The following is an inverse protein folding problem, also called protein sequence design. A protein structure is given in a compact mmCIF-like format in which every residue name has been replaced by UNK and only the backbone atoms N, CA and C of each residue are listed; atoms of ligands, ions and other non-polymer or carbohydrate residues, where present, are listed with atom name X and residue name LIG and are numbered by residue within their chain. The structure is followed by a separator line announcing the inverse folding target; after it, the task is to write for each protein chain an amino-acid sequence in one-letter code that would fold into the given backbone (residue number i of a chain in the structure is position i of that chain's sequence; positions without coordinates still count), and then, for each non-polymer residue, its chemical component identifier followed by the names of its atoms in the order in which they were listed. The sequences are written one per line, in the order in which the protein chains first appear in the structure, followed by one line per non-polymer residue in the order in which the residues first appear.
data_IF_157794542977
#
_entry.id   IF_157794542977
#
_cell.length_a   1.000
_cell.length_b   1.000
_cell.length_c   1.000
_cell.angle_alpha   90.00
_cell.angle_beta   90.00
_cell.angle_gamma   90.00
#
_symmetry.space_group_name_H-M   'P 1'
#
loop_
_entity.id
_entity.type
_entity.pdbx_description
1 polymer ?
#
# COMPACT_ATOMS: atom_id res chain seq x y z
N UNK A 1 -8.32 -19.57 -3.30
CA UNK A 1 -8.19 -18.79 -4.88
C UNK A 1 -6.90 -18.94 -5.03
N UNK A 2 -6.38 -18.31 -6.46
CA UNK A 2 -4.80 -18.15 -7.06
C UNK A 2 -4.59 -16.74 -6.10
N UNK A 3 -3.25 -16.14 -5.17
CA UNK A 3 -3.06 -14.75 -5.11
C UNK A 3 -2.94 -14.52 -6.56
N UNK A 4 -3.11 -12.94 -6.59
CA UNK A 4 -2.80 -12.21 -7.91
C UNK A 4 -2.92 -11.01 -7.63
N UNK A 5 -2.45 -10.09 -9.10
CA UNK A 5 -2.07 -8.65 -8.78
C UNK A 5 -3.14 -8.25 -9.31
N UNK A 6 -4.23 -7.27 -9.01
CA UNK A 6 -5.05 -6.36 -9.66
C UNK A 6 -4.86 -5.46 -10.10
N UNK A 7 -4.01 -4.46 -9.65
CA UNK A 7 -3.73 -3.40 -10.19
C UNK A 7 -2.44 -3.13 -9.41
N UNK A 8 -1.42 -2.19 -10.84
CA UNK A 8 -0.63 -1.75 -10.09
C UNK A 8 -0.27 0.01 -10.06
N UNK A 9 0.24 0.52 -9.13
CA UNK A 9 -0.23 2.08 -9.51
C UNK A 9 1.04 2.71 -8.65
N UNK A 10 1.09 3.63 -9.12
CA UNK A 10 2.74 4.59 -8.69
C UNK A 10 1.96 5.90 -8.38
N UNK A 11 2.80 6.48 -7.74
CA UNK A 11 2.96 7.96 -7.11
C UNK A 11 3.65 8.96 -7.73
N UNK A 12 3.46 10.06 -7.95
CA UNK A 12 3.86 10.90 -8.36
C UNK A 12 4.20 11.92 -6.70
N UNK A 13 5.55 13.03 -6.45
CA UNK A 13 5.85 13.86 -5.84
C UNK A 13 4.63 15.48 -6.15
N UNK A 14 3.57 15.18 -5.55
CA UNK A 14 2.85 16.35 -5.87
C UNK A 14 2.44 17.27 -4.22
N UNK A 15 2.29 18.52 -4.00
CA UNK A 15 1.82 19.18 -3.10
C UNK A 15 0.50 18.45 -2.61
N UNK A 16 0.10 17.81 -1.58
CA UNK A 16 -1.25 17.52 -0.85
C UNK A 16 -1.95 18.64 0.19
N UNK A 17 -2.63 18.86 0.26
CA UNK A 17 -3.44 19.67 1.07
C UNK A 17 -3.77 18.90 2.07
N UNK A 18 -3.12 18.91 3.88
CA UNK A 18 -3.57 18.92 4.73
C UNK A 18 -4.56 19.10 5.73
N UNK A 19 -5.43 20.06 5.12
CA UNK A 19 -6.79 20.86 5.69
C UNK A 19 -7.77 19.64 5.61
N UNK A 20 -8.55 19.60 6.76
CA UNK A 20 -9.38 18.66 6.63
C UNK A 20 -11.33 19.81 6.52
N UNK A 21 -10.76 20.55 7.10
CA UNK A 21 -11.72 21.91 7.33
C UNK A 21 -11.43 23.16 6.62
N UNK A 22 -12.60 23.93 5.94
CA UNK A 22 -12.69 25.26 5.07
C UNK A 22 -12.34 26.44 5.70
N UNK A 23 -11.67 26.42 7.77
CA UNK A 23 -11.41 27.39 8.40
C UNK A 23 -10.38 27.11 8.89
N UNK A 24 -9.53 25.93 8.18
CA UNK A 24 -7.61 25.90 8.86
C UNK A 24 -6.88 26.28 7.51
N UNK A 25 -6.04 26.86 8.01
CA UNK A 25 -5.14 27.68 6.89
C UNK A 25 -4.65 26.49 6.37
N UNK A 26 -4.51 26.63 4.77
CA UNK A 26 -4.12 25.42 4.12
C UNK A 26 -2.64 25.07 3.71
N UNK A 27 -2.60 24.17 4.75
CA UNK A 27 -0.98 23.04 4.78
C UNK A 27 -0.90 22.42 3.42
N UNK A 28 0.41 22.68 2.89
CA UNK A 28 0.42 21.50 2.20
C UNK A 28 1.82 21.36 2.70
N UNK A 29 2.05 19.49 2.30
CA UNK A 29 3.49 18.96 1.73
C UNK A 29 3.68 18.30 0.89
N UNK A 30 4.66 17.90 0.60
CA UNK A 30 5.23 17.38 -0.94
C UNK A 30 5.53 15.79 -0.60
N UNK A 31 4.39 14.93 -1.07
CA UNK A 31 4.35 13.98 -1.01
C UNK A 31 3.50 12.71 -2.39
N UNK A 32 3.91 12.01 -2.19
CA UNK A 32 3.91 10.99 -3.14
C UNK A 32 2.90 9.90 -3.02
N UNK A 33 2.52 9.67 -1.68
CA UNK A 33 1.06 9.55 -1.24
C UNK A 33 0.31 8.71 -1.97
N UNK A 34 -0.32 9.78 -2.96
CA UNK A 34 -1.37 9.69 -3.67
C UNK A 34 -1.06 8.88 -5.38
N UNK A 35 -1.42 7.62 -4.98
CA UNK A 35 -1.46 6.59 -6.32
C UNK A 35 -2.49 6.68 -7.61
N UNK A 36 -1.64 6.42 -8.58
CA UNK A 36 -2.57 6.27 -9.57
C UNK A 36 -2.50 4.96 -10.21
N UNK A 37 -3.64 4.48 -10.52
CA UNK A 37 -3.30 3.12 -11.26
C UNK A 37 -2.51 3.35 -12.65
N UNK A 38 -1.59 2.35 -13.33
CA UNK A 38 -0.50 2.24 -14.75
C UNK A 38 -0.86 1.14 -15.04
N UNK A 39 -1.02 0.03 -14.73
CA UNK A 39 -1.83 -1.20 -14.89
C UNK A 39 -2.75 -1.75 -14.45
N UNK A 40 -3.73 -2.55 -14.81
CA UNK A 40 -5.00 -3.43 -13.85
C UNK A 40 -5.06 -4.28 -15.21
N UNK A 41 -6.21 -5.21 -15.03
CA UNK A 41 -6.30 -6.38 -15.37
C UNK A 41 -7.14 -6.21 -16.99
N UNK A 42 -8.11 -4.89 -17.21
CA UNK A 42 -8.23 -4.62 -18.38
C UNK A 42 -7.38 -4.33 -19.50
N UNK A 43 -6.46 -3.17 -19.07
CA UNK A 43 -4.81 -2.76 -19.21
C UNK A 43 -3.80 -2.99 -18.58
N UNK A 44 -3.59 -4.44 -19.40
CA UNK A 44 -2.34 -4.76 -18.43
C UNK A 44 -0.91 -4.23 -19.58
N UNK A 45 -0.30 -3.32 -18.77
CA UNK A 45 0.74 -2.50 -18.73
C UNK A 45 2.04 -2.85 -18.20
N UNK A 46 3.14 -3.56 -18.83
CA UNK A 46 4.11 -3.86 -17.89
C UNK A 46 5.35 -2.96 -17.75
N UNK A 47 5.15 -3.37 -16.07
CA UNK A 47 5.65 -1.97 -14.61
C UNK A 47 7.44 -2.50 -14.93
N UNK A 48 8.48 -2.03 -14.78
CA UNK A 48 9.73 -2.41 -14.56
C UNK A 48 10.08 -2.22 -13.16
N UNK A 49 10.06 -3.31 -12.18
CA UNK A 49 10.87 -3.36 -11.02
C UNK A 49 12.36 -3.33 -10.92
N UNK A 50 12.99 -2.40 -10.14
CA UNK A 50 14.48 -2.57 -9.26
C UNK A 50 14.29 -2.50 -8.21
N UNK A 51 15.04 -2.86 -7.59
CA UNK A 51 15.93 -2.63 -6.38
C UNK A 51 14.97 -1.78 -5.28
N UNK A 52 14.82 -0.92 -5.91
CA UNK A 52 14.52 0.58 -5.22
C UNK A 52 12.70 0.93 -5.54
N UNK A 53 12.38 -0.22 -5.89
CA UNK A 53 10.70 0.10 -6.44
C UNK A 53 10.04 -0.10 -7.67
N UNK A 54 9.26 0.46 -8.05
CA UNK A 54 8.33 0.21 -9.32
C UNK A 54 9.07 1.28 -10.41
N UNK A 55 9.53 1.41 -11.39
CA UNK A 55 9.55 2.43 -12.28
C UNK A 55 8.57 3.15 -12.68
N UNK A 56 8.87 4.81 -12.12
CA UNK A 56 8.12 5.74 -12.09
C UNK A 56 7.22 6.01 -10.90
N UNK A 57 7.62 5.24 -9.78
CA UNK A 57 6.65 5.40 -8.55
C UNK A 57 7.92 6.80 -7.94
N UNK A 58 7.20 6.99 -7.11
CA UNK A 58 8.25 8.31 -6.54
C UNK A 58 8.30 8.43 -5.03
N UNK A 59 9.59 8.88 -4.49
CA UNK A 59 9.54 9.26 -3.16
C UNK A 59 10.23 10.57 -2.53
N UNK A 60 9.02 11.33 -1.68
CA UNK A 60 9.36 12.83 -1.46
C UNK A 60 10.56 12.21 -0.31
N UNK A 61 10.19 11.90 0.33
CA UNK A 61 11.45 11.40 1.69
C UNK A 61 11.97 10.24 1.76
N UNK A 62 12.89 10.23 1.27
CA UNK A 62 14.03 8.55 1.79
C UNK A 62 14.26 8.10 3.47
N UNK A 63 14.04 9.36 4.15
CA UNK A 63 14.45 9.25 5.16
C UNK A 63 13.26 8.40 6.27
N UNK A 64 12.30 8.17 5.47
CA UNK A 64 10.77 7.95 6.41
C UNK A 64 9.67 6.89 5.88
N UNK A 65 9.69 7.37 4.21
CA UNK A 65 8.93 6.63 3.02
C UNK A 65 10.02 6.28 1.99
N UNK A 66 9.51 4.74 1.52
CA UNK A 66 10.66 4.34 0.62
C UNK A 66 11.90 3.54 1.37
N UNK A 67 13.01 3.49 0.20
CA UNK A 67 14.33 2.61 0.79
C UNK A 67 14.02 1.37 1.00
N UNK A 68 15.37 0.72 -0.21
CA UNK A 68 14.96 -0.83 -0.04
C UNK A 68 14.17 -1.79 0.45
N UNK A 69 13.97 -1.61 2.26
CA UNK A 69 12.94 -2.33 3.11
C UNK A 69 11.37 -2.03 2.65
N UNK A 70 11.25 -1.03 2.41
CA UNK A 70 9.85 -0.45 1.82
C UNK A 70 9.95 -0.09 0.51
N UNK A 71 10.21 -0.57 -0.20
CA UNK A 71 10.48 -0.46 -2.15
C UNK A 71 8.90 -0.59 -2.79
N UNK A 72 8.23 -1.25 -2.33
CA UNK A 72 7.09 -1.81 -2.99
C UNK A 72 6.21 -1.82 -1.49
N UNK A 73 4.79 -1.39 -1.61
CA UNK A 73 3.57 -1.46 -1.14
C UNK A 73 3.04 -2.31 -1.23
N UNK A 74 1.95 -3.09 -0.69
CA UNK A 74 1.10 -4.19 -0.88
C UNK A 74 -0.39 -3.97 -0.25
N UNK A 75 -1.49 -4.04 -0.96
CA UNK A 75 -2.56 -4.18 -0.23
C UNK A 75 -3.28 -5.07 -0.53
N UNK A 76 -4.33 -5.90 0.39
CA UNK A 76 -5.81 -6.53 -0.29
C UNK A 76 -6.68 -5.74 -0.56
N UNK A 77 -7.53 -6.16 -1.56
CA UNK A 77 -8.44 -5.20 -2.41
C UNK A 77 -9.97 -6.26 -1.62
N UNK A 78 -9.70 -7.01 -0.52
CA UNK A 78 -10.77 -7.79 0.26
C UNK A 78 -10.88 -6.36 1.57
N UNK A 79 -10.08 -5.54 1.73
CA UNK A 79 -10.60 -4.38 2.47
C UNK A 79 -11.47 -3.06 2.12
N UNK A 80 -11.34 -3.44 0.51
CA UNK A 80 -12.21 -1.80 -0.26
C UNK A 80 -12.99 -1.59 0.50
N UNK A 81 -14.02 -3.05 0.37
CA UNK A 81 -15.58 -2.34 1.17
C UNK A 81 -15.67 -2.05 2.45
N UNK A 82 -14.32 -1.94 3.57
CA UNK A 82 -14.42 -1.31 4.77
C UNK A 82 -14.41 0.05 4.89
N UNK A 83 -13.21 0.01 3.96
CA UNK A 83 -12.94 1.59 3.73
C UNK A 83 -14.38 2.27 2.79
N UNK A 84 -14.66 1.91 2.17
CA UNK A 84 -16.02 2.60 1.55
C UNK A 84 -17.54 2.63 2.40
N UNK A 85 -17.06 2.17 3.57
CA UNK A 85 -18.29 2.28 4.30
C UNK A 85 -17.97 2.53 5.83
N UNK A 86 -16.74 2.25 5.93
CA UNK A 86 -16.18 3.34 7.11
C UNK A 86 -15.67 4.91 7.67
N UNK A 87 -15.49 5.44 6.17
CA UNK A 87 -14.79 6.85 6.11
C UNK A 87 -15.73 7.60 6.00
N UNK A 88 -15.89 8.11 6.84
CA UNK A 88 -16.71 9.70 6.78
C UNK A 88 -15.65 10.96 6.41
N UNK A 89 -16.22 10.51 5.05
CA UNK A 89 -15.48 11.93 4.18
C UNK A 89 -16.56 12.18 3.26
N UNK A 90 -15.96 13.44 2.16
CA UNK A 90 -16.50 14.12 1.26
C UNK A 90 -16.60 13.07 0.44
N UNK A 91 -17.65 13.59 -0.68
CA UNK A 91 -17.85 12.43 -2.30
C UNK A 91 -16.46 12.54 -3.26
N UNK A 92 -15.69 13.13 -2.84
CA UNK A 92 -14.80 13.56 -3.55
C UNK A 92 -13.52 12.39 -3.36
N UNK A 93 -13.66 12.18 -1.62
CA UNK A 93 -12.31 11.72 -1.30
C UNK A 93 -12.99 9.94 -1.42
N UNK A 94 -14.05 9.90 -1.35
CA UNK A 94 -15.00 8.54 -1.68
C UNK A 94 -14.67 7.77 -2.94
N UNK A 95 -14.96 8.97 -3.86
CA UNK A 95 -14.82 8.47 -5.17
C UNK A 95 -13.67 7.82 -5.83
N UNK A 96 -12.31 8.52 -4.68
CA UNK A 96 -11.04 7.42 -4.94
C UNK A 96 -11.07 6.28 -4.31
N UNK A 97 -12.09 5.88 -3.83
CA UNK A 97 -11.85 4.15 -3.57
C UNK A 97 -12.96 3.47 -4.48
N UNK A 98 -13.36 3.78 -5.67
CA UNK A 98 -13.73 3.13 -7.12
C UNK A 98 -12.53 3.11 -7.57
N UNK A 99 -10.96 3.21 -7.04
CA UNK A 99 -10.17 2.77 -7.87
C UNK A 99 -9.12 2.24 -7.33
N UNK A 100 -8.61 1.29 -7.57
CA UNK A 100 -7.44 0.85 -7.11
C UNK A 100 -6.11 1.84 -6.55
N UNK A 101 -5.01 1.39 -5.49
CA UNK A 101 -4.24 2.35 -5.29
C UNK A 101 -4.53 3.46 -4.39
N UNK A 102 -6.25 3.84 -3.71
CA UNK A 102 -6.88 4.88 -2.89
C UNK A 102 -5.60 4.56 -1.52
N UNK A 103 -5.89 3.69 -1.58
CA UNK A 103 -5.39 3.35 -0.39
C UNK A 103 -3.51 3.54 0.02
N UNK A 104 -2.99 4.23 -0.71
CA UNK A 104 -1.37 4.73 -1.28
C UNK A 104 -1.16 2.93 -2.00
N UNK A 105 -1.27 2.36 -1.73
CA UNK A 105 -0.63 1.11 -2.35
C UNK A 105 -0.06 1.11 -3.74
N UNK A 106 1.30 0.28 -3.85
CA UNK A 106 1.88 0.12 -5.83
C UNK A 106 1.41 -1.25 -5.87
N UNK A 107 0.90 -2.60 -5.31
CA UNK A 107 0.26 -3.62 -5.49
C UNK A 107 -0.94 -3.71 -4.85
N UNK A 108 -2.26 -3.64 -5.56
CA UNK A 108 -3.86 -3.99 -5.07
C UNK A 108 -3.60 -5.46 -5.59
N UNK A 109 -3.97 -6.51 -4.55
CA UNK A 109 -4.01 -7.76 -4.85
C UNK A 109 -5.32 -8.52 -4.38
N UNK A 110 -5.28 -9.39 -4.57
CA UNK A 110 -6.93 -10.37 -3.89
C UNK A 110 -6.04 -12.16 -3.53
N UNK A 111 -6.86 -12.72 -2.82
CA UNK A 111 -6.77 -13.86 -2.53
C UNK A 111 -5.86 -14.41 -0.99
N UNK A 112 -5.22 -13.12 -0.89
CA UNK A 112 -4.63 -13.24 0.80
C UNK A 112 -4.53 -11.58 1.44
N UNK A 113 -5.08 -12.01 3.07
CA UNK A 113 -4.69 -10.90 3.97
C UNK A 113 -3.75 -11.22 4.85
N UNK A 114 -3.26 -10.29 5.66
CA UNK A 114 -2.58 -9.79 7.00
C UNK A 114 -2.17 -10.98 7.74
N UNK A 115 -3.30 -11.87 7.91
CA UNK A 115 -3.05 -13.28 9.05
C UNK A 115 -2.06 -14.40 8.27
N UNK A 116 -2.30 -14.56 7.02
CA UNK A 116 -1.77 -15.27 6.01
C UNK A 116 -0.44 -14.54 5.74
N UNK A 117 0.19 -13.72 5.75
CA UNK A 117 1.40 -13.62 5.20
C UNK A 117 2.45 -13.08 6.17
N UNK A 118 3.20 -13.40 6.04
CA UNK A 118 4.53 -13.41 7.27
C UNK A 118 5.83 -12.58 6.81
N UNK A 119 6.28 -11.85 7.63
CA UNK A 119 7.24 -11.26 7.27
C UNK A 119 8.78 -12.84 7.43
N UNK A 120 9.44 -12.28 5.47
CA UNK A 120 10.58 -13.07 5.39
C UNK A 120 9.84 -13.73 4.28
N UNK A 121 8.33 -13.87 4.43
CA UNK A 121 8.20 -14.59 3.03
C UNK A 121 8.68 -14.04 2.03
N UNK A 122 9.06 -15.02 1.07
CA UNK A 122 9.33 -14.51 -0.90
C UNK A 122 8.56 -15.03 -1.37
N UNK A 123 7.70 -13.87 -2.27
CA UNK A 123 6.57 -13.92 -3.05
C UNK A 123 7.49 -13.90 -4.67
N UNK A 124 7.21 -14.29 -5.87
CA UNK A 124 7.65 -14.62 -7.10
C UNK A 124 6.43 -14.61 -7.86
N UNK A 125 6.46 -13.26 -8.84
CA UNK A 125 5.68 -12.70 -10.22
C UNK A 125 6.62 -12.66 -11.13
N UNK A 126 6.23 -14.13 -11.90
CA UNK A 126 7.40 -13.62 -13.05
C UNK A 126 8.89 -13.90 -12.85
N UNK A 127 9.76 -12.64 -12.92
CA UNK A 127 10.93 -13.19 -12.86
C UNK A 127 11.39 -12.10 -11.26
N UNK A 128 10.25 -11.36 -11.06
CA UNK A 128 10.45 -10.44 -10.07
C UNK A 128 10.23 -11.19 -8.64
N UNK A 129 11.21 -11.52 -7.55
CA UNK A 129 11.33 -12.04 -6.01
C UNK A 129 11.14 -10.46 -5.08
N UNK A 130 9.87 -10.35 -4.31
CA UNK A 130 9.66 -9.86 -3.42
C UNK A 130 9.77 -10.46 -2.32
N UNK A 131 10.64 -9.82 -1.36
CA UNK A 131 10.86 -10.20 0.00
C UNK A 131 9.51 -9.61 1.17
N UNK A 132 8.45 -9.89 2.17
CA UNK A 132 8.10 -9.37 2.44
C UNK A 132 8.46 -8.88 4.41
N UNK A 133 8.76 -7.61 4.66
CA UNK A 133 9.60 -6.82 5.41
C UNK A 133 9.04 -6.27 6.78
N UNK A 134 7.64 -6.02 6.53
CA UNK A 134 7.15 -5.37 7.79
C UNK A 134 5.63 -5.05 7.45
N UNK A 135 4.66 -4.68 8.31
CA UNK A 135 3.00 -4.10 8.03
C UNK A 135 3.41 -2.88 7.79
N UNK A 136 2.60 -1.95 7.31
CA UNK A 136 2.54 -0.58 6.96
C UNK A 136 1.93 -0.09 8.13
N UNK A 137 2.88 1.51 8.62
CA UNK A 137 2.11 2.26 9.92
C UNK A 137 1.45 3.17 8.47
N UNK A 138 0.19 3.59 9.14
CA UNK A 138 -0.29 5.03 8.38
C UNK A 138 0.13 5.94 9.20
N UNK A 139 0.24 7.21 8.48
CA UNK A 139 0.99 8.31 8.56
C UNK A 139 -0.14 9.59 8.78
N UNK A 140 -0.15 10.45 8.78
CA UNK A 140 -0.78 11.84 8.89
C UNK A 140 -1.38 12.26 7.73
N UNK A 141 -0.35 12.06 6.22
CA UNK A 141 -0.46 12.29 5.14
C UNK A 141 -1.94 11.08 5.31
N UNK A 142 -2.20 9.72 5.14
CA UNK A 142 -2.78 8.99 4.95
C UNK A 142 -4.74 9.27 5.55
N UNK A 143 -4.03 10.15 6.38
CA UNK A 143 -5.90 10.86 6.85
C UNK A 143 -6.11 11.83 6.34
N UNK A 144 -5.01 12.91 5.30
CA UNK A 144 -5.65 14.37 4.60
C UNK A 144 -5.98 12.51 3.17
N UNK A 145 -5.30 12.13 2.78
CA UNK A 145 -5.50 11.72 1.14
C UNK A 145 -6.87 11.14 1.18
N UNK A 146 -7.38 10.27 2.51
CA UNK A 146 -8.16 9.62 3.18
C UNK A 146 -9.32 10.83 3.13
N UNK A 147 -9.36 11.86 3.82
CA UNK A 147 -10.98 13.41 4.00
C UNK A 147 -10.65 12.73 5.10
N UNK A 148 -10.31 11.71 5.64
CA UNK A 148 -11.09 11.28 6.95
C UNK A 148 -9.42 11.43 8.52
N UNK A 149 -9.91 12.48 9.48
CA UNK A 149 -8.90 12.72 10.70
C UNK A 149 -8.50 11.13 11.40
N UNK A 150 -9.65 10.21 11.15
CA UNK A 150 -9.70 9.32 12.03
C UNK A 150 -9.30 8.14 11.23
N UNK A 151 -8.47 7.93 9.53
CA UNK A 151 -8.21 7.04 9.11
C UNK A 151 -6.99 6.11 9.55
N UNK A 152 -6.48 6.47 9.65
CA UNK A 152 -5.17 5.95 10.63
C UNK A 152 -5.53 5.42 11.49
N UNK A 153 -6.29 5.73 12.63
CA UNK A 153 -6.61 4.96 13.86
C UNK A 153 -7.84 3.80 13.25
N UNK A 154 -8.15 3.84 12.62
CA UNK A 154 -9.62 2.80 11.77
C UNK A 154 -8.68 1.88 11.21
N UNK A 155 -7.06 2.10 10.68
CA UNK A 155 -6.51 0.88 9.86
C UNK A 155 -5.83 0.14 10.93
N UNK A 156 -5.79 1.13 12.51
CA UNK A 156 -4.92 0.53 13.62
C UNK A 156 -5.55 -0.24 14.08
N UNK A 157 -7.21 0.08 14.57
CA UNK A 157 -8.35 -0.51 15.47
C UNK A 157 -8.62 -2.36 14.39
N UNK A 158 -8.50 -2.17 13.20
CA UNK A 158 -8.95 -3.08 12.18
C UNK A 158 -8.25 -3.85 12.17
N UNK A 159 -6.55 -3.58 12.05
CA UNK A 159 -5.52 -4.41 11.89
C UNK A 159 -4.94 -5.01 10.42
N UNK A 160 -6.17 -3.45 9.28
CA UNK A 160 -6.00 -3.70 7.72
C UNK A 160 -4.71 -3.02 7.05
N UNK A 161 -3.87 -3.36 7.43
CA UNK A 161 -2.74 -2.68 7.27
C UNK A 161 -1.82 -3.01 5.78
N UNK A 162 -2.05 -4.40 5.47
CA UNK A 162 -1.20 -4.23 4.25
C UNK A 162 0.61 -4.58 4.61
N UNK A 163 1.31 -4.66 3.87
CA UNK A 163 2.60 -4.83 4.14
C UNK A 163 3.90 -4.24 2.83
N UNK A 164 4.88 -3.93 3.43
CA UNK A 164 5.97 -3.89 2.63
C UNK A 164 6.90 -4.62 1.98
N UNK A 165 7.44 -4.65 0.71
CA UNK A 165 8.30 -5.21 0.13
C UNK A 165 9.25 -4.89 -0.07
N UNK A 166 10.62 -5.57 -0.01
CA UNK A 166 12.11 -5.30 -0.32
C UNK A 166 11.85 -6.30 -1.99
N UNK A 167 12.68 -5.71 -2.85
CA UNK A 167 12.90 -6.32 -4.19
C UNK A 167 13.98 -7.37 -3.88
N UNK A 168 14.12 -8.60 -4.02
CA UNK A 168 15.08 -9.23 -3.89
C UNK A 168 15.64 -9.61 -5.27
N UNK A 169 15.10 -9.53 -6.59
CA UNK A 169 15.37 -9.73 -7.56
C UNK A 169 14.49 -8.68 -8.32
N UNK A 170 15.29 -8.06 -9.54
CA UNK A 170 14.56 -7.11 -10.42
C UNK A 170 13.93 -8.18 -11.81
N UNK A 171 13.40 -7.15 -12.20
CA UNK A 171 12.69 -7.55 -13.71
C UNK A 171 11.17 -6.97 -13.71
N UNK A 172 10.34 -7.35 -14.45
CA UNK A 172 9.10 -6.66 -14.99
C UNK A 172 8.02 -7.61 -14.00
N UNK A 173 6.59 -6.53 -14.51
CA UNK A 173 5.62 -7.61 -13.84
C UNK A 173 4.39 -6.39 -14.21
N UNK A 174 2.95 -7.07 -14.85
CA UNK A 174 2.08 -6.71 -15.00
C UNK A 174 0.85 -7.41 -14.38
N UNK A 175 -0.57 -6.38 -14.10
CA UNK A 175 -1.66 -6.68 -13.34
C UNK A 175 -2.03 -7.97 -14.09
N UNK A 176 -2.76 -9.03 -13.43
CA UNK A 176 -3.34 -10.25 -13.80
C UNK A 176 -2.63 -11.41 -13.78
N UNK A 177 -1.08 -11.33 -13.56
CA UNK A 177 -0.31 -12.34 -13.17
C UNK A 177 -0.51 -13.01 -11.50
N UNK A 178 -0.55 -14.32 -11.39
CA UNK A 178 -0.40 -15.16 -10.07
C UNK A 178 1.01 -14.88 -9.26
N UNK A 179 0.68 -15.12 -8.17
CA UNK A 179 1.71 -15.03 -7.14
C UNK A 179 1.99 -16.17 -6.90
N UNK A 180 3.23 -16.88 -6.54
CA UNK A 180 3.89 -18.02 -6.10
C UNK A 180 4.58 -17.62 -4.86
N UNK A 181 3.89 -18.01 -3.81
CA UNK A 181 4.47 -17.57 -2.54
C UNK A 181 5.54 -18.90 -1.55
N UNK A 182 6.73 -18.67 -1.09
CA UNK A 182 7.99 -19.37 -1.36
C UNK A 182 7.73 -19.00 0.48
N UNK A 183 7.44 -19.92 1.53
CA UNK A 183 6.78 -19.60 3.03
C UNK A 183 8.27 -19.16 3.58
N UNK A 184 8.62 -18.24 4.24
CA UNK A 184 9.84 -18.01 5.35
C UNK A 184 9.63 -18.53 6.39
N UNK A 185 10.92 -18.01 7.27
CA UNK A 185 10.42 -18.30 8.87
C UNK A 185 9.24 -18.85 9.28
N UNK A 186 8.18 -18.04 8.84
CA UNK A 186 6.78 -17.44 9.92
C UNK A 186 6.79 -17.41 10.99
N UNK A 187 7.62 -16.53 11.48
CA UNK A 187 7.28 -16.29 13.64
C UNK A 187 6.81 -15.43 13.47
N UNK A 188 6.18 -14.69 12.45
CA UNK A 188 5.55 -13.43 12.45
C UNK A 188 4.43 -12.61 11.78
N UNK A 189 3.20 -12.59 11.67
CA UNK A 189 2.48 -12.49 10.74
C UNK A 189 2.45 -10.98 10.49
N UNK A 190 1.96 -10.93 9.42
CA UNK A 190 1.60 -9.01 9.38
C UNK A 190 0.99 -8.55 10.19
N UNK A 191 -0.38 -9.37 10.65
CA UNK A 191 -1.95 -8.64 11.69
C UNK A 191 -0.35 -9.01 12.86
N UNK A 192 0.17 -9.99 13.21
CA UNK A 192 0.73 -10.34 14.79
C UNK A 192 1.57 -8.71 15.07
N UNK A 193 2.64 -8.48 13.63
CA UNK A 193 3.45 -7.44 13.67
C UNK A 193 2.82 -5.90 13.99
N UNK A 194 1.20 -5.79 13.48
CA UNK A 194 0.81 -4.83 13.39
C UNK A 194 0.20 -4.79 14.66
N UNK A 195 -0.61 -5.60 15.27
CA UNK A 195 -1.04 -5.12 16.93
C UNK A 195 0.32 -5.45 18.10
N UNK A 196 1.54 -5.90 17.54
CA UNK A 196 2.19 -4.92 18.36
C UNK A 196 2.90 -3.82 18.36
N UNK A 197 2.86 -3.01 17.46
CA UNK A 197 3.21 -1.22 16.85
C UNK A 197 1.63 -1.49 17.98
N UNK A 198 0.40 -1.48 17.32
CA UNK A 198 -0.25 -0.67 17.83
C UNK A 198 -0.56 -0.40 19.54
N UNK A 199 0.32 -1.46 20.53
CA UNK A 199 0.53 -1.14 21.55
C UNK A 199 1.37 -0.60 22.36
N UNK A 200 2.65 -0.13 20.70
CA UNK A 200 3.51 0.49 21.39
C UNK A 200 2.72 2.11 21.15
N UNK A 201 2.15 2.63 20.43
CA UNK A 201 1.55 3.88 20.22
C UNK A 201 0.69 4.49 20.84
N UNK A 202 -0.15 3.48 21.44
CA UNK A 202 -1.38 4.01 22.35
C UNK A 202 -0.82 4.19 23.77
#
# INVERSE_FOLDING_TARGET
MAVKILTISIGKCLNISLSNSLQEEEKTVLSAIAKTPVSNIDNQVVIRCDLEGLQGDEHADLSVHGGQAKAIYCYPAEHYDFWRNAIEASEIHLSRLDQHGALSENLTIEGIVEDLVFVGDVWKISDVELEVTAPREPCFKFNAIMGDRLAGKKMFSQGLCGWYFSVRNTGSLCAGESIEIFPGPRKRSIAGGFVSLAKKNG
#
